data_IF_367314843706
#
_entry.id   IF_367314843706
#
_cell.length_a   1.000
_cell.length_b   1.000
_cell.length_c   1.000
_cell.angle_alpha   90.00
_cell.angle_beta   90.00
_cell.angle_gamma   90.00
#
_symmetry.space_group_name_H-M   'P 1'
#
loop_
_entity.id
_entity.type
_entity.pdbx_description
1 polymer ?
#
# COMPACT_ATOMS: atom_id res chain seq x y z
N UNK A 1 -33.99 9.45 29.27
CA UNK A 1 -33.54 9.63 29.26
C UNK A 1 -32.23 9.55 28.32
N UNK A 2 -32.38 9.58 28.69
CA UNK A 2 -32.00 9.56 28.31
C UNK A 2 -31.78 9.56 27.96
N UNK A 3 -31.29 9.54 27.45
CA UNK A 3 -30.92 9.28 26.92
C UNK A 3 -30.40 9.09 25.91
N UNK A 4 -30.99 9.19 25.72
CA UNK A 4 -30.77 8.38 24.92
C UNK A 4 -30.05 8.14 24.37
N UNK A 5 -29.01 8.73 24.17
CA UNK A 5 -28.50 8.17 23.52
C UNK A 5 -27.68 7.71 23.69
N UNK A 6 -27.67 7.19 24.64
CA UNK A 6 -27.30 6.69 25.00
C UNK A 6 -27.27 5.51 24.64
N UNK A 7 -28.20 5.43 24.80
CA UNK A 7 -28.13 4.50 24.58
C UNK A 7 -28.03 3.53 23.46
N UNK A 8 -28.80 4.63 22.68
CA UNK A 8 -27.97 3.59 21.27
C UNK A 8 -26.81 3.26 21.35
N UNK A 9 -26.23 3.58 22.36
CA UNK A 9 -25.44 3.20 22.57
C UNK A 9 -25.09 2.19 23.01
N UNK A 10 -24.43 1.64 22.63
CA UNK A 10 -24.42 0.58 22.59
C UNK A 10 -22.86 0.62 22.95
N UNK A 11 -22.27 1.16 22.21
CA UNK A 11 -21.04 1.30 22.89
C UNK A 11 -20.97 2.91 23.59
N UNK A 12 -19.43 2.07 24.53
CA UNK A 12 -19.25 3.56 25.06
C UNK A 12 -19.05 4.79 24.42
N UNK A 13 -19.21 5.85 24.59
CA UNK A 13 -18.66 7.28 23.61
C UNK A 13 -17.35 6.83 23.86
N UNK A 14 -16.48 6.74 24.78
CA UNK A 14 -14.96 6.94 24.41
C UNK A 14 -14.60 5.81 23.31
N UNK A 15 -15.49 4.89 23.20
CA UNK A 15 -14.57 4.13 22.00
C UNK A 15 -15.19 4.58 20.71
N UNK A 16 -16.55 5.21 20.54
CA UNK A 16 -16.93 5.87 19.43
C UNK A 16 -16.12 7.12 19.31
N UNK A 17 -16.00 7.64 19.80
CA UNK A 17 -15.36 9.04 19.75
C UNK A 17 -13.31 9.02 19.59
N UNK A 18 -13.21 7.20 19.74
CA UNK A 18 -11.75 7.39 19.67
C UNK A 18 -10.84 7.46 18.53
N UNK A 19 -10.26 8.36 18.19
CA UNK A 19 -9.40 8.60 16.78
C UNK A 19 -9.08 7.07 16.48
N UNK A 20 -8.22 6.30 17.67
CA UNK A 20 -7.18 5.38 17.18
C UNK A 20 -8.23 4.21 16.70
N UNK A 21 -9.28 3.35 17.41
CA UNK A 21 -10.16 3.01 16.93
C UNK A 21 -10.70 3.18 15.01
N UNK A 22 -11.22 4.20 15.11
CA UNK A 22 -12.35 4.85 13.78
C UNK A 22 -10.83 4.57 13.29
N UNK A 23 -9.49 4.81 13.25
CA UNK A 23 -8.86 5.05 12.65
C UNK A 23 -8.35 3.38 12.01
N UNK A 24 -8.56 2.98 12.98
CA UNK A 24 -8.21 1.30 12.65
C UNK A 24 -9.03 0.63 11.67
N UNK A 25 -10.64 1.07 11.67
CA UNK A 25 -11.78 0.44 11.26
C UNK A 25 -11.46 1.06 9.81
N UNK A 26 -10.98 1.96 9.81
CA UNK A 26 -11.06 2.67 8.22
C UNK A 26 -10.03 1.87 7.53
N UNK A 27 -8.66 1.51 8.15
CA UNK A 27 -7.63 1.18 7.91
C UNK A 27 -7.70 -0.26 7.50
N UNK A 28 -8.50 -1.15 8.02
CA UNK A 28 -8.74 -2.78 7.85
C UNK A 28 -9.99 -2.64 6.92
N UNK A 29 -11.03 -1.86 6.85
CA UNK A 29 -11.69 -1.74 5.24
C UNK A 29 -10.90 -1.85 4.37
N UNK A 30 -10.01 -0.30 4.48
CA UNK A 30 -9.24 -0.10 2.86
C UNK A 30 -8.32 -1.38 2.72
N UNK A 31 -7.96 -1.79 3.59
CA UNK A 31 -6.87 -3.35 2.84
C UNK A 31 -7.65 -4.16 2.72
N UNK A 32 -9.06 -4.36 2.99
CA UNK A 32 -9.59 -5.47 2.64
C UNK A 32 -9.97 -5.12 1.24
N UNK A 33 -10.35 -3.82 0.83
CA UNK A 33 -10.37 -4.32 -0.97
C UNK A 33 -9.04 -3.93 -1.61
N UNK A 34 -8.15 -3.85 -0.89
CA UNK A 34 -6.94 -3.79 -1.85
C UNK A 34 -5.46 -3.70 -1.49
N UNK A 35 -4.57 -3.70 -1.47
CA UNK A 35 -3.02 -3.73 -0.88
C UNK A 35 -2.84 -2.01 -0.97
N UNK A 36 -2.68 -1.67 0.03
CA UNK A 36 -2.42 0.17 0.20
C UNK A 36 -1.09 0.07 0.68
N UNK A 37 -0.09 1.49 0.78
CA UNK A 37 0.65 1.78 1.03
C UNK A 37 0.28 2.27 2.35
N UNK A 38 1.69 2.75 2.78
CA UNK A 38 1.13 3.37 3.91
C UNK A 38 0.76 4.92 3.97
N UNK A 39 1.29 5.52 2.88
CA UNK A 39 0.91 6.67 2.42
C UNK A 39 -0.46 6.91 2.03
N UNK A 40 -0.93 5.97 1.14
CA UNK A 40 -2.40 5.96 0.94
C UNK A 40 -3.15 6.07 2.14
N UNK A 41 -3.14 4.83 3.05
CA UNK A 41 -4.03 5.01 4.34
C UNK A 41 -3.15 6.31 4.82
N UNK A 42 -2.37 6.76 4.90
CA UNK A 42 -2.32 8.27 5.76
C UNK A 42 -3.49 9.37 5.47
N UNK A 43 -3.43 9.38 3.87
CA UNK A 43 -4.21 10.51 3.10
C UNK A 43 -5.56 10.08 3.43
N UNK A 44 -5.46 8.63 3.51
CA UNK A 44 -7.69 8.34 3.74
C UNK A 44 -7.72 8.71 5.32
N UNK A 45 -7.00 8.42 6.41
CA UNK A 45 -7.22 8.90 7.45
C UNK A 45 -7.14 10.68 7.91
N UNK A 46 -6.32 11.49 7.00
CA UNK A 46 -6.11 12.79 6.93
C UNK A 46 -7.51 13.03 6.43
N UNK A 47 -7.86 13.15 5.31
CA UNK A 47 -9.71 12.99 4.62
C UNK A 47 -10.54 13.28 5.34
N UNK A 48 -10.25 11.85 6.70
CA UNK A 48 -11.51 11.21 7.05
C UNK A 48 -11.20 12.33 8.90
N UNK A 49 -9.91 13.39 8.93
CA UNK A 49 -10.55 13.82 9.80
C UNK A 49 -9.53 13.04 11.53
N UNK A 50 -8.85 12.61 10.91
CA UNK A 50 -7.96 11.64 12.10
C UNK A 50 -7.05 12.77 12.75
N UNK A 51 -6.89 12.78 13.41
CA UNK A 51 -5.63 13.25 14.29
C UNK A 51 -3.68 12.71 13.46
N UNK A 52 -3.02 13.48 13.34
CA UNK A 52 -2.09 13.16 12.81
C UNK A 52 -1.62 11.90 13.87
N UNK A 53 -1.60 12.18 15.50
CA UNK A 53 -1.32 11.30 16.67
C UNK A 53 -1.59 10.22 16.21
N UNK A 54 -2.86 10.21 16.24
CA UNK A 54 -3.79 8.40 16.14
C UNK A 54 -3.65 8.08 14.90
N UNK A 55 -3.58 8.70 13.76
CA UNK A 55 -3.08 8.13 12.37
C UNK A 55 -1.38 7.34 12.54
N UNK A 56 -0.77 8.08 13.12
CA UNK A 56 0.76 7.77 13.43
C UNK A 56 0.67 5.77 14.06
N UNK A 57 0.11 6.45 15.33
CA UNK A 57 -0.24 4.87 16.21
C UNK A 57 -0.17 4.17 15.40
N UNK A 58 -1.90 4.33 14.44
CA UNK A 58 -2.67 2.78 14.38
C UNK A 58 -1.17 2.48 12.82
N UNK A 59 -0.85 3.63 11.76
CA UNK A 59 -0.41 2.77 10.87
C UNK A 59 1.48 2.24 11.59
N UNK A 60 1.47 2.57 12.22
CA UNK A 60 2.64 1.59 13.12
C UNK A 60 2.49 0.67 13.22
N UNK A 61 1.34 0.30 14.28
CA UNK A 61 0.86 -1.12 14.88
C UNK A 61 0.86 -2.08 13.57
N UNK A 62 -0.10 -1.34 12.36
CA UNK A 62 -0.24 -2.30 11.63
C UNK A 62 0.96 -2.56 10.22
N UNK A 63 2.19 -1.33 10.47
CA UNK A 63 3.37 -1.85 9.74
C UNK A 63 3.88 -3.46 10.61
N UNK A 64 4.11 -2.85 11.86
CA UNK A 64 4.70 -3.47 12.82
C UNK A 64 4.47 -5.12 12.52
N UNK A 65 2.87 -5.17 12.39
CA UNK A 65 2.33 -6.84 12.45
C UNK A 65 2.10 -7.04 10.88
N UNK A 66 2.88 -6.48 9.86
CA UNK A 66 2.85 -6.85 8.47
C UNK A 66 1.49 -6.61 7.21
N UNK A 67 0.76 -5.59 8.15
CA UNK A 67 -0.78 -5.53 7.26
C UNK A 67 -0.32 -3.99 6.31
N UNK A 68 0.37 -3.56 7.01
CA UNK A 68 1.03 -2.30 5.93
C UNK A 68 2.46 -2.93 5.67
N UNK A 69 3.04 -3.17 4.44
CA UNK A 69 4.05 -3.40 3.89
C UNK A 69 4.60 -3.08 2.56
N UNK A 70 4.78 -2.10 2.45
CA UNK A 70 5.44 -1.06 1.70
C UNK A 70 6.49 -1.93 0.63
N UNK A 71 7.68 -2.52 1.42
CA UNK A 71 8.34 -3.17 0.57
C UNK A 71 8.10 -4.59 -0.64
N UNK A 72 6.71 -5.04 0.31
CA UNK A 72 5.70 -5.98 -0.55
C UNK A 72 4.97 -6.04 -1.70
N UNK A 73 4.78 -4.33 -1.45
CA UNK A 73 3.88 -3.76 -2.39
C UNK A 73 4.48 -2.72 -3.69
N UNK A 74 6.32 -2.74 -3.35
CA UNK A 74 6.91 -1.97 -4.10
C UNK A 74 7.18 -3.42 -5.22
N UNK A 75 7.72 -4.51 -4.33
CA UNK A 75 8.13 -5.39 -5.21
C UNK A 75 7.17 -6.16 -6.28
N UNK A 76 5.50 -6.07 -5.88
CA UNK A 76 4.34 -6.75 -6.09
C UNK A 76 4.23 -5.50 -7.23
N UNK A 77 4.44 -4.26 -7.29
CA UNK A 77 4.23 -3.81 -8.06
C UNK A 77 5.45 -3.90 -9.37
N UNK A 78 6.52 -3.78 -9.06
CA UNK A 78 7.43 -3.98 -10.01
C UNK A 78 7.49 -4.65 -11.06
N UNK A 79 7.04 -6.09 -10.30
CA UNK A 79 6.80 -7.48 -11.16
C UNK A 79 5.55 -7.16 -12.11
N UNK A 80 4.50 -6.66 -11.23
CA UNK A 80 3.12 -6.58 -12.29
C UNK A 80 3.33 -6.00 -13.46
N UNK A 81 3.98 -4.94 -13.20
CA UNK A 81 4.17 -3.51 -14.17
C UNK A 81 4.95 -3.93 -15.29
N UNK A 82 6.57 -4.58 -14.73
CA UNK A 82 7.74 -4.76 -15.82
C UNK A 82 7.43 -5.78 -16.71
N UNK A 83 6.11 -7.21 -15.73
CA UNK A 83 6.42 -7.80 -16.66
C UNK A 83 5.00 -7.78 -17.68
N UNK A 84 3.87 -6.84 -17.41
CA UNK A 84 2.95 -6.58 -18.43
C UNK A 84 3.28 -5.21 -19.21
N UNK A 85 4.32 -4.76 -19.09
CA UNK A 85 4.89 -3.37 -19.84
C UNK A 85 5.96 -3.61 -20.41
N UNK A 86 6.79 -4.17 -19.52
CA UNK A 86 7.92 -4.10 -19.95
C UNK A 86 8.90 -2.07 -19.44
N UNK A 87 7.96 -1.58 -18.38
CA UNK A 87 8.73 -0.86 -18.34
C UNK A 87 10.19 -0.70 -17.15
N UNK A 88 11.05 0.66 -17.68
CA UNK A 88 12.31 0.99 -16.74
C UNK A 88 12.24 0.53 -15.45
N UNK A 89 13.63 0.76 -14.82
CA UNK A 89 13.79 0.28 -13.19
C UNK A 89 13.05 2.01 -13.19
N UNK A 90 13.40 3.20 -13.82
CA UNK A 90 13.41 4.13 -13.76
C UNK A 90 11.59 4.95 -13.96
N UNK A 91 10.98 4.31 -14.78
CA UNK A 91 10.14 4.48 -14.46
C UNK A 91 9.30 4.41 -13.61
N UNK A 92 9.64 2.97 -13.27
CA UNK A 92 8.57 2.05 -12.29
C UNK A 92 9.14 2.87 -11.11
N UNK A 93 10.63 2.80 -10.85
CA UNK A 93 10.71 4.05 -9.53
C UNK A 93 9.63 5.59 -9.59
N UNK A 94 9.57 5.91 -10.33
CA UNK A 94 9.03 7.30 -10.88
C UNK A 94 7.38 7.08 -10.24
N UNK A 95 6.99 5.51 -10.60
CA UNK A 95 5.59 5.48 -10.43
C UNK A 95 5.16 4.93 -8.65
N UNK A 96 6.62 4.16 -8.33
CA UNK A 96 6.19 3.83 -6.62
C UNK A 96 6.38 4.81 -5.86
N UNK A 97 7.46 5.73 -6.34
CA UNK A 97 7.02 7.60 -5.66
C UNK A 97 5.61 7.73 -5.50
N UNK A 98 5.02 7.73 -6.72
CA UNK A 98 3.88 8.56 -6.52
C UNK A 98 3.00 7.50 -5.86
N UNK A 99 3.07 6.23 -5.33
CA UNK A 99 2.55 6.37 -4.45
C UNK A 99 2.95 6.43 -3.59
N UNK A 100 3.69 6.78 -3.16
CA UNK A 100 4.46 7.34 -1.53
C UNK A 100 5.27 6.42 -1.00
N UNK A 101 6.07 5.58 -1.78
CA UNK A 101 6.78 4.60 -1.21
C UNK A 101 8.36 5.37 -1.16
N UNK A 102 8.96 4.99 0.18
CA UNK A 102 9.98 5.83 0.44
C UNK A 102 11.32 5.03 -0.18
N UNK A 103 12.49 6.08 -0.83
CA UNK A 103 13.31 5.68 -1.53
C UNK A 103 13.77 4.19 -1.11
N UNK A 104 14.47 4.11 -0.13
CA UNK A 104 14.98 2.84 0.19
C UNK A 104 13.94 1.95 -0.07
N UNK A 105 13.17 1.33 -0.24
CA UNK A 105 11.85 0.73 -0.72
C UNK A 105 11.77 0.25 -1.73
N UNK A 106 12.27 1.46 -2.66
CA UNK A 106 11.84 1.75 -4.20
C UNK A 106 13.10 1.00 -4.87
N UNK A 107 14.34 1.44 -4.07
CA UNK A 107 15.40 0.87 -4.43
C UNK A 107 15.74 -0.21 -4.32
N UNK A 108 15.17 -0.82 -3.17
CA UNK A 108 15.20 -2.44 -2.73
C UNK A 108 14.14 -3.47 -4.31
N UNK A 109 13.58 -2.93 -4.23
CA UNK A 109 12.11 -3.48 -5.00
C UNK A 109 12.86 -3.35 -6.60
N UNK A 110 13.25 -2.40 -7.13
CA UNK A 110 14.01 -2.53 -8.39
C UNK A 110 15.18 -3.16 -8.63
N UNK A 111 16.00 -3.24 -7.78
CA UNK A 111 17.64 -4.14 -7.77
C UNK A 111 17.44 -5.29 -7.56
N UNK A 112 15.68 -5.80 -7.83
CA UNK A 112 15.53 -7.17 -7.88
C UNK A 112 16.07 -7.82 -9.49
N UNK A 113 15.37 -6.72 -10.17
CA UNK A 113 15.86 -6.38 -11.61
C UNK A 113 17.14 -5.95 -11.82
N UNK A 114 18.29 -6.80 -12.18
CA UNK A 114 19.35 -6.77 -12.55
C UNK A 114 19.50 -5.89 -13.99
N UNK A 115 20.17 -5.42 -14.67
CA UNK A 115 20.05 -4.78 -16.19
C UNK A 115 19.75 -6.13 -17.12
N UNK A 116 20.32 -7.16 -16.48
CA UNK A 116 20.48 -8.80 -17.68
C UNK A 116 18.98 -8.72 -17.82
N UNK A 117 18.79 -8.96 -16.73
CA UNK A 117 17.07 -9.58 -16.45
C UNK A 117 16.19 -8.70 -17.09
N UNK A 118 16.36 -7.13 -17.18
CA UNK A 118 15.40 -6.24 -17.15
C UNK A 118 14.97 -6.57 -19.17
N UNK A 119 16.51 -6.60 -19.25
CA UNK A 119 16.91 -6.56 -21.21
C UNK A 119 16.39 -8.39 -21.54
N UNK A 120 16.59 -9.25 -20.87
CA UNK A 120 15.68 -10.21 -20.99
C UNK A 120 14.69 -10.62 -20.87
N UNK A 121 13.72 -9.85 -19.74
CA UNK A 121 11.99 -10.01 -19.88
C UNK A 121 11.97 -8.75 -20.91
N UNK A 122 12.39 -8.52 -21.51
CA UNK A 122 11.74 -7.08 -22.56
C UNK A 122 12.10 -8.08 -23.63
N UNK A 123 12.77 -8.92 -24.11
CA UNK A 123 13.09 -8.69 -25.27
C UNK A 123 12.07 -9.86 -25.09
N UNK A 124 12.12 -11.27 -24.05
CA UNK A 124 10.95 -12.43 -24.09
C UNK A 124 9.71 -11.87 -24.27
N UNK A 125 9.11 -10.32 -23.73
CA UNK A 125 7.70 -10.02 -23.89
C UNK A 125 7.61 -9.30 -25.17
N UNK A 126 8.74 -9.24 -25.88
CA UNK A 126 8.51 -8.62 -27.69
C UNK A 126 8.94 -9.96 -28.59
N UNK A 127 9.09 -10.93 -28.15
CA UNK A 127 9.19 -11.94 -28.65
C UNK A 127 7.81 -12.77 -28.74
N UNK A 128 7.37 -13.64 -29.74
CA UNK A 128 6.11 -13.90 -29.90
C UNK A 128 6.25 -15.63 -29.38
N UNK A 129 5.68 -16.00 -28.28
CA UNK A 129 6.45 -16.87 -27.24
C UNK A 129 5.92 -18.33 -28.41
N UNK A 130 6.97 -18.41 -29.06
CA UNK A 130 7.24 -18.60 -29.33
C UNK A 130 7.17 -19.21 -29.34
N UNK A 131 7.21 -19.48 -29.69
CA UNK A 131 7.81 -19.59 -29.39
C UNK A 131 8.36 -20.32 -29.63
N UNK A 132 8.13 -20.06 -29.71
CA UNK A 132 8.76 -20.10 -28.98
C UNK A 132 9.16 -21.59 -29.58
N UNK A 133 9.45 -20.96 -29.46
CA UNK A 133 9.69 -20.99 -29.98
C UNK A 133 9.44 -21.26 -30.17
N UNK A 134 9.63 -21.88 -30.18
CA UNK A 134 10.02 -21.49 -30.57
C UNK A 134 10.18 -22.03 -31.50
#
# INVERSE_FOLDING_TARGET
MTNGKQASGSLPESEVSDPEVQARQICLRLLTLAPRTRAQLATALRRRGIPAEAAETVLGRFTDVGLIDDAAFARAWVESRHYSRGLSRRSLSAELRRQGIETEEIREAVDILDPEQVVATAAIAKVPPEPALR
#
